data_IF_906735461727
#
_entry.id   IF_906735461727
#
_cell.length_a   1.000
_cell.length_b   1.000
_cell.length_c   1.000
_cell.angle_alpha   90.00
_cell.angle_beta   90.00
_cell.angle_gamma   90.00
#
_symmetry.space_group_name_H-M   'P 1'
#
loop_
_entity.id
_entity.type
_entity.pdbx_description
1 polymer ?
#
# COMPACT_ATOMS: atom_id res chain seq x y z
N UNK A 1 0.33 21.17 -11.62
CA UNK A 1 0.20 19.70 -10.81
C UNK A 1 1.60 19.21 -11.63
N UNK A 2 2.21 18.54 -10.91
CA UNK A 2 3.37 17.45 -11.74
C UNK A 2 2.96 16.58 -12.54
N UNK A 3 4.24 15.73 -12.81
CA UNK A 3 3.63 14.80 -14.14
C UNK A 3 3.74 13.63 -13.59
N UNK A 4 4.05 13.44 -12.00
CA UNK A 4 3.66 11.98 -11.31
C UNK A 4 2.42 11.96 -10.64
N UNK A 5 2.44 13.21 -9.93
CA UNK A 5 0.70 13.52 -9.65
C UNK A 5 -0.56 13.58 -10.27
N UNK A 6 0.13 13.98 -12.21
CA UNK A 6 -1.02 13.55 -13.12
C UNK A 6 -1.28 11.91 -13.24
N UNK A 7 -0.11 10.99 -13.37
CA UNK A 7 -0.23 9.65 -13.74
C UNK A 7 -1.00 8.88 -12.74
N UNK A 8 -0.59 9.77 -11.20
CA UNK A 8 -1.70 9.01 -9.94
C UNK A 8 -2.87 9.15 -10.30
N UNK A 9 -3.06 10.31 -10.70
CA UNK A 9 -4.83 11.33 -10.07
C UNK A 9 -5.23 10.02 -11.66
N UNK A 10 -4.25 10.01 -12.74
CA UNK A 10 -5.35 9.43 -13.74
C UNK A 10 -6.19 7.68 -13.69
N UNK A 11 -4.36 7.40 -13.21
CA UNK A 11 -4.62 6.09 -12.62
C UNK A 11 -5.61 5.59 -11.16
N UNK A 12 -5.72 6.29 -10.25
CA UNK A 12 -6.87 5.93 -9.45
C UNK A 12 -8.06 6.01 -10.43
N UNK A 13 -8.58 6.84 -11.32
CA UNK A 13 -9.76 6.44 -11.99
C UNK A 13 -9.93 5.52 -12.98
N UNK A 14 -8.52 5.50 -13.04
CA UNK A 14 -8.46 4.28 -14.75
C UNK A 14 -8.72 2.59 -14.10
N UNK A 15 -8.19 3.01 -12.90
CA UNK A 15 -8.31 1.58 -12.00
C UNK A 15 -9.95 1.82 -11.19
N UNK A 16 -10.29 2.79 -10.89
CA UNK A 16 -11.70 2.49 -10.19
C UNK A 16 -12.96 2.15 -11.31
N UNK A 17 -12.58 2.28 -12.99
CA UNK A 17 -13.92 2.50 -13.72
C UNK A 17 -13.39 1.16 -14.44
N UNK A 18 -11.92 0.90 -14.87
CA UNK A 18 -12.19 -0.19 -15.58
C UNK A 18 -12.28 -1.60 -16.06
N UNK A 19 -12.55 -1.99 -14.76
CA UNK A 19 -13.38 -3.12 -14.93
C UNK A 19 -15.01 -3.71 -14.87
N UNK A 20 -15.88 -2.27 -14.44
CA UNK A 20 -16.80 -2.10 -15.03
C UNK A 20 -16.93 -1.91 -16.01
N UNK A 21 -16.32 -1.65 -16.84
CA UNK A 21 -16.39 -1.57 -18.44
C UNK A 21 -16.22 -2.62 -19.31
N UNK A 22 -15.40 -3.90 -18.91
CA UNK A 22 -14.87 -5.14 -19.46
C UNK A 22 -13.30 -4.82 -19.65
N UNK A 23 -12.43 -3.65 -19.09
CA UNK A 23 -11.11 -3.17 -20.01
C UNK A 23 -10.12 -4.43 -18.95
N UNK A 24 -8.86 -4.57 -19.33
CA UNK A 24 -8.41 -5.42 -18.88
C UNK A 24 -6.63 -4.98 -18.35
N UNK A 25 -6.69 -3.19 -19.36
CA UNK A 25 -5.48 -2.69 -19.46
C UNK A 25 -5.82 -1.53 -19.16
N UNK A 26 -4.76 -0.39 -18.21
CA UNK A 26 -5.09 0.54 -17.78
C UNK A 26 -3.89 1.51 -18.58
N UNK A 27 -2.91 0.86 -18.23
CA UNK A 27 -1.06 1.37 -18.91
C UNK A 27 -1.65 2.28 -20.01
N UNK A 28 -2.26 1.51 -21.20
CA UNK A 28 -2.06 2.33 -22.29
C UNK A 28 -3.43 3.94 -22.27
N UNK A 29 -4.34 3.53 -21.11
CA UNK A 29 -5.70 4.39 -21.35
C UNK A 29 -4.74 5.58 -20.60
N UNK A 30 -3.78 5.61 -19.24
CA UNK A 30 -3.20 6.52 -18.68
C UNK A 30 -2.05 7.35 -19.81
N UNK A 31 -1.23 6.67 -20.69
CA UNK A 31 -0.77 6.90 -21.55
C UNK A 31 -1.30 7.92 -22.78
N UNK A 32 -2.74 7.28 -22.95
CA UNK A 32 -3.56 8.19 -23.76
C UNK A 32 -4.38 9.73 -23.39
N UNK A 33 -4.72 9.70 -21.92
CA UNK A 33 -4.72 10.75 -21.16
C UNK A 33 -3.41 11.84 -21.25
N UNK A 34 -2.12 11.35 -20.97
CA UNK A 34 -1.26 11.99 -21.26
C UNK A 34 -0.53 12.57 -22.72
N UNK A 35 -1.14 11.73 -23.26
CA UNK A 35 -0.53 12.52 -24.67
C UNK A 35 -1.54 13.45 -25.70
N UNK A 36 -2.97 12.90 -25.48
CA UNK A 36 -4.26 13.71 -25.65
C UNK A 36 -4.35 15.21 -24.77
N UNK A 37 -4.33 15.06 -23.77
CA UNK A 37 -4.10 16.30 -22.52
C UNK A 37 -3.02 16.83 -22.58
N UNK A 38 -1.60 16.50 -23.14
CA UNK A 38 -0.38 17.32 -23.22
C UNK A 38 0.16 17.18 -21.80
N UNK A 39 -0.31 16.28 -20.72
CA UNK A 39 -0.33 16.44 -19.48
C UNK A 39 -0.98 16.85 -18.55
N UNK A 40 -2.19 17.15 -19.21
CA UNK A 40 -3.61 18.27 -18.34
C UNK A 40 -3.54 19.16 -18.94
N UNK A 41 -2.30 19.75 -19.46
CA UNK A 41 -1.91 21.10 -19.53
C UNK A 41 -2.84 21.93 -20.67
N UNK A 42 -3.26 21.02 -21.56
CA UNK A 42 -4.23 22.09 -22.66
C UNK A 42 -5.56 22.34 -22.35
N UNK A 43 -5.61 23.21 -23.14
CA UNK A 43 -7.09 24.21 -22.50
C UNK A 43 -8.15 22.96 -22.67
N UNK A 44 -8.09 21.85 -23.66
CA UNK A 44 -9.39 20.69 -23.62
C UNK A 44 -9.41 20.29 -22.17
N UNK A 45 -8.26 19.62 -21.73
CA UNK A 45 -8.13 19.07 -20.25
C UNK A 45 -8.06 20.24 -19.17
N UNK A 46 -7.59 21.33 -19.41
CA UNK A 46 -7.36 21.96 -18.21
C UNK A 46 -8.39 22.66 -17.75
N UNK A 47 -9.53 23.20 -18.82
CA UNK A 47 -10.72 24.01 -18.39
C UNK A 47 -11.94 23.12 -18.45
N UNK A 48 -12.10 22.18 -19.53
CA UNK A 48 -13.42 21.22 -19.57
C UNK A 48 -13.03 20.04 -19.06
N UNK A 49 -12.02 19.50 -18.67
CA UNK A 49 -11.86 18.29 -18.26
C UNK A 49 -11.81 17.18 -19.22
N UNK A 50 -11.52 17.39 -20.27
CA UNK A 50 -11.57 16.53 -21.71
C UNK A 50 -10.10 16.34 -21.40
N UNK A 51 -9.34 14.67 -20.80
CA UNK A 51 -7.83 14.31 -21.08
C UNK A 51 -7.43 13.88 -22.20
N UNK A 52 -8.70 13.11 -23.14
CA UNK A 52 -8.65 12.12 -23.97
C UNK A 52 -9.02 12.43 -25.42
N UNK A 53 -9.38 13.85 -25.48
CA UNK A 53 -9.61 14.12 -27.16
C UNK A 53 -11.08 13.77 -27.41
N UNK A 54 -11.81 13.85 -26.51
CA UNK A 54 -13.15 13.25 -26.77
C UNK A 54 -13.89 14.05 -27.99
N UNK A 55 -14.34 13.96 -28.75
CA UNK A 55 -15.63 14.75 -29.56
C UNK A 55 -16.89 14.18 -29.41
N UNK A 56 -17.64 14.97 -29.54
CA UNK A 56 -19.37 14.65 -29.15
C UNK A 56 -19.79 13.73 -30.05
N UNK A 57 -19.41 13.49 -31.43
CA UNK A 57 -20.18 13.11 -32.08
C UNK A 57 -21.54 12.85 -32.46
N UNK A 58 -22.50 11.90 -33.04
CA UNK A 58 -24.18 11.98 -32.47
C UNK A 58 -24.70 11.70 -31.47
N UNK A 59 -24.38 10.88 -30.60
CA UNK A 59 -24.95 10.78 -29.63
C UNK A 59 -25.11 10.90 -27.93
N UNK A 60 -23.74 11.93 -28.03
CA UNK A 60 -23.48 13.15 -27.08
C UNK A 60 -24.17 14.03 -26.66
N UNK A 61 -25.12 14.29 -25.43
CA UNK A 61 -26.06 14.79 -25.37
C UNK A 61 -25.83 15.88 -24.02
N UNK A 62 -24.44 15.66 -23.73
CA UNK A 62 -23.68 16.77 -22.41
C UNK A 62 -23.33 17.82 -23.37
N UNK A 63 -22.42 18.56 -22.31
CA UNK A 63 -22.08 19.99 -22.32
C UNK A 63 -21.05 20.02 -23.30
N UNK A 64 -20.79 20.89 -24.26
CA UNK A 64 -20.03 21.00 -25.60
C UNK A 64 -19.51 21.93 -25.61
N UNK A 65 -17.96 22.24 -26.18
CA UNK A 65 -17.29 23.24 -26.22
C UNK A 65 -16.50 23.43 -28.04
N UNK A 66 -16.69 24.28 -28.46
CA UNK A 66 -16.29 24.17 -30.04
C UNK A 66 -14.89 24.67 -29.84
N UNK A 67 -13.93 23.84 -30.69
CA UNK A 67 -12.63 24.25 -30.67
C UNK A 67 -12.16 23.63 -31.54
N UNK A 68 -10.62 24.43 -32.28
CA UNK A 68 -9.79 24.22 -33.28
C UNK A 68 -8.89 22.70 -33.04
N UNK A 69 -8.62 21.83 -33.73
CA UNK A 69 -7.75 20.67 -33.52
C UNK A 69 -7.01 20.27 -34.79
N UNK A 70 -6.01 19.12 -34.86
CA UNK A 70 -5.48 19.13 -36.07
C UNK A 70 -6.00 17.50 -36.60
N UNK A 71 -5.99 17.44 -37.55
CA UNK A 71 -6.35 15.84 -38.03
C UNK A 71 -5.57 15.68 -39.36
N UNK A 72 -5.05 14.12 -39.21
CA UNK A 72 -4.18 13.85 -40.26
C UNK A 72 -4.95 12.75 -41.25
N UNK A 73 -5.21 13.52 -42.51
CA UNK A 73 -6.01 12.77 -43.31
C UNK A 73 -4.60 12.38 -44.76
N UNK A 74 -3.62 12.69 -44.45
CA UNK A 74 -2.47 12.30 -45.47
C UNK A 74 -1.44 11.70 -44.40
N UNK A 75 -0.68 10.80 -44.22
CA UNK A 75 0.49 10.48 -43.16
C UNK A 75 1.51 11.87 -43.45
N UNK A 76 1.98 12.57 -42.25
CA UNK A 76 2.44 13.52 -42.38
C UNK A 76 2.24 14.98 -42.04
N UNK A 77 0.89 14.97 -43.11
CA UNK A 77 0.21 16.26 -42.79
C UNK A 77 -1.12 16.67 -42.11
N UNK A 78 -1.12 17.49 -41.58
CA UNK A 78 -1.88 18.35 -40.41
C UNK A 78 -2.71 19.24 -41.12
N UNK A 79 -3.94 18.95 -40.83
CA UNK A 79 -4.92 19.52 -41.64
C UNK A 79 -5.72 20.40 -39.60
N UNK A 80 -5.89 21.82 -39.74
CA UNK A 80 -6.31 22.15 -39.28
C UNK A 80 -8.38 22.56 -39.37
N UNK A 81 -9.14 21.68 -38.17
CA UNK A 81 -10.32 21.81 -38.16
C UNK A 81 -10.68 22.10 -36.90
N UNK A 82 -12.40 22.64 -36.88
CA UNK A 82 -12.75 22.98 -36.28
C UNK A 82 -14.25 21.91 -35.77
N UNK A 83 -14.26 21.34 -34.33
CA UNK A 83 -15.20 20.24 -34.02
C UNK A 83 -15.59 20.80 -32.42
N UNK A 84 -16.54 20.13 -32.55
CA UNK A 84 -17.28 19.60 -31.21
C UNK A 84 -16.41 18.47 -29.88
N UNK A 85 -16.28 19.16 -28.58
CA UNK A 85 -15.52 18.37 -28.00
C UNK A 85 -16.18 18.36 -26.80
N UNK A 86 -16.33 17.14 -26.15
CA UNK A 86 -17.26 16.89 -24.69
C UNK A 86 -16.72 17.66 -23.81
N UNK A 87 -17.65 18.30 -22.74
CA UNK A 87 -17.09 18.79 -21.39
C UNK A 87 -17.37 18.29 -20.59
N UNK A 88 -16.94 18.21 -19.01
CA UNK A 88 -17.15 17.71 -18.02
C UNK A 88 -17.01 17.91 -17.10
N UNK A 89 -17.29 17.49 -15.50
CA UNK A 89 -17.50 18.85 -14.32
C UNK A 89 -16.06 18.26 -13.39
N UNK A 90 -15.24 17.32 -13.77
CA UNK A 90 -14.37 17.09 -12.67
C UNK A 90 -13.30 16.08 -13.89
N UNK A 91 -12.26 15.67 -13.12
CA UNK A 91 -11.27 14.72 -13.25
C UNK A 91 -11.84 13.47 -13.71
N UNK A 92 -12.90 13.14 -12.60
CA UNK A 92 -13.36 11.98 -12.47
C UNK A 92 -14.11 11.80 -13.16
N UNK A 93 -15.08 12.83 -13.72
CA UNK A 93 -15.88 12.63 -14.45
C UNK A 93 -15.51 12.70 -16.21
N UNK A 94 -14.51 13.31 -16.50
CA UNK A 94 -13.99 13.36 -17.47
C UNK A 94 -13.08 12.04 -17.94
N UNK A 95 -12.74 11.09 -17.12
CA UNK A 95 -11.73 9.56 -17.23
C UNK A 95 -12.91 8.62 -17.31
N UNK A 96 -14.26 8.91 -16.09
CA UNK A 96 -15.40 8.21 -16.84
C UNK A 96 -15.97 8.16 -18.11
N UNK A 97 -15.98 9.58 -18.43
CA UNK A 97 -16.39 10.39 -19.77
C UNK A 97 -15.71 8.91 -21.10
N UNK A 98 -14.45 8.77 -20.72
CA UNK A 98 -13.66 7.88 -21.95
C UNK A 98 -14.30 6.44 -21.76
N UNK A 99 -14.19 5.78 -20.79
CA UNK A 99 -15.07 4.61 -20.74
C UNK A 99 -16.95 4.64 -20.88
N UNK A 100 -16.93 5.56 -20.91
CA UNK A 100 -18.86 5.99 -21.41
C UNK A 100 -18.35 5.48 -22.77
N UNK A 101 -17.32 6.67 -23.41
CA UNK A 101 -17.65 6.57 -24.43
C UNK A 101 -16.96 5.32 -25.70
N UNK A 102 -15.90 4.71 -25.00
CA UNK A 102 -15.93 3.17 -25.78
C UNK A 102 -17.18 2.25 -25.19
N UNK A 103 -18.35 2.52 -24.86
CA UNK A 103 -19.46 1.76 -24.88
C UNK A 103 -20.10 2.27 -26.71
N UNK A 104 -19.92 2.62 -27.40
CA UNK A 104 -19.84 2.87 -28.81
C UNK A 104 -19.49 1.74 -29.62
N UNK A 105 -20.53 1.27 -30.24
CA UNK A 105 -20.30 -0.17 -31.26
C UNK A 105 -18.94 -0.30 -31.49
N UNK A 106 -18.48 0.12 -31.86
CA UNK A 106 -16.75 -0.11 -32.95
C UNK A 106 -16.06 -0.49 -32.10
N UNK A 107 -15.89 -0.01 -30.47
CA UNK A 107 -14.99 -0.12 -29.41
C UNK A 107 -15.25 -1.06 -28.93
N UNK A 108 -16.33 -2.02 -28.75
CA UNK A 108 -17.23 -3.04 -28.07
C UNK A 108 -15.93 -4.42 -28.03
N UNK A 109 -15.23 -4.42 -29.07
CA UNK A 109 -13.85 -5.27 -29.42
C UNK A 109 -12.28 -5.17 -27.94
N UNK A 110 -12.55 -3.94 -27.83
CA UNK A 110 -11.44 -3.73 -26.97
C UNK A 110 -11.73 -4.65 -25.57
N UNK A 111 -12.35 -4.88 -24.92
CA UNK A 111 -12.68 -5.84 -23.90
C UNK A 111 -12.20 -6.73 -23.45
N UNK A 112 -11.20 -7.20 -22.67
CA UNK A 112 -10.40 -8.11 -22.42
C UNK A 112 -9.39 -8.33 -23.02
N UNK A 113 -8.83 -6.90 -23.34
CA UNK A 113 -7.71 -7.32 -24.08
C UNK A 113 -6.49 -7.03 -22.95
N UNK A 114 -5.45 -7.50 -23.09
CA UNK A 114 -4.33 -7.71 -21.69
C UNK A 114 -3.00 -6.73 -22.50
N UNK A 115 -2.84 -7.07 -23.35
CA UNK A 115 -1.65 -6.48 -24.20
C UNK A 115 -2.03 -4.92 -24.42
N UNK A 116 -1.02 -4.02 -23.49
CA UNK A 116 -1.34 -2.68 -24.18
C UNK A 116 -1.13 -1.91 -25.43
N UNK A 117 -0.12 -2.47 -26.27
CA UNK A 117 -0.10 -2.04 -28.17
C UNK A 117 -1.29 -3.05 -28.46
N UNK A 118 -1.64 -4.28 -28.41
CA UNK A 118 -2.91 -4.79 -28.94
C UNK A 118 -4.16 -3.75 -28.76
N UNK A 119 -3.87 -3.06 -27.49
CA UNK A 119 -5.19 -1.74 -27.16
C UNK A 119 -5.09 -1.16 -27.75
N UNK A 120 -3.96 -0.46 -27.88
CA UNK A 120 -3.76 0.58 -28.93
C UNK A 120 -3.57 0.45 -30.05
N UNK A 121 -3.78 -0.70 -30.92
CA UNK A 121 -3.92 -1.00 -32.24
C UNK A 121 -5.09 -1.02 -32.43
N UNK A 122 -5.99 -1.69 -31.78
CA UNK A 122 -7.52 -2.06 -32.24
C UNK A 122 -7.90 -0.60 -31.87
N UNK A 123 -7.72 0.17 -30.66
CA UNK A 123 -8.55 1.51 -30.66
C UNK A 123 -8.37 2.28 -31.78
N UNK A 124 -7.29 2.57 -32.23
CA UNK A 124 -7.02 3.07 -33.55
C UNK A 124 -7.90 2.45 -34.87
N UNK A 125 -7.93 1.79 -34.74
CA UNK A 125 -7.88 0.52 -36.01
C UNK A 125 -9.65 0.93 -36.33
N UNK A 126 -10.17 1.43 -34.84
CA UNK A 126 -12.15 1.77 -34.87
C UNK A 126 -12.31 3.10 -34.81
N UNK A 127 -11.04 3.68 -35.36
CA UNK A 127 -11.22 5.28 -35.59
C UNK A 127 -11.00 6.48 -34.58
N UNK A 128 -10.51 5.70 -33.23
CA UNK A 128 -10.18 7.08 -31.98
C UNK A 128 -8.93 7.88 -32.84
N UNK A 129 -8.24 7.82 -33.48
CA UNK A 129 -7.16 8.74 -33.67
C UNK A 129 -6.94 8.70 -35.22
N UNK A 130 -6.25 10.05 -35.83
CA UNK A 130 -6.19 9.68 -37.49
C UNK A 130 -4.27 9.51 -37.53
N UNK A 131 -3.62 9.88 -36.62
CA UNK A 131 -2.19 9.92 -36.81
C UNK A 131 -1.60 8.70 -37.08
N UNK A 132 -0.79 8.73 -37.92
CA UNK A 132 -0.15 7.43 -38.49
C UNK A 132 0.98 7.03 -37.53
N UNK A 133 1.57 8.11 -36.42
CA UNK A 133 2.17 7.64 -35.06
C UNK A 133 1.94 7.44 -33.43
N UNK A 134 0.10 7.17 -33.58
CA UNK A 134 -0.36 7.18 -32.50
C UNK A 134 0.18 5.80 -31.53
N UNK A 135 -0.04 4.88 -32.33
CA UNK A 135 0.28 4.11 -31.09
C UNK A 135 1.54 3.81 -30.67
N UNK A 136 2.68 4.28 -31.58
CA UNK A 136 3.92 4.30 -31.34
C UNK A 136 4.49 4.73 -30.08
N UNK A 137 3.95 6.31 -30.52
CA UNK A 137 3.96 7.54 -29.43
C UNK A 137 2.93 7.33 -28.11
N UNK A 138 2.13 6.75 -28.01
CA UNK A 138 1.35 6.37 -26.79
C UNK A 138 2.38 5.12 -26.13
N UNK A 139 3.09 4.28 -27.11
CA UNK A 139 3.92 3.05 -26.17
C UNK A 139 5.13 3.63 -25.66
N UNK A 140 5.44 4.62 -26.38
CA UNK A 140 6.70 5.36 -26.13
C UNK A 140 6.14 5.86 -24.20
N UNK A 141 5.07 6.31 -24.44
CA UNK A 141 4.98 6.88 -22.99
C UNK A 141 4.56 5.70 -21.95
N UNK A 142 3.87 4.92 -22.05
CA UNK A 142 3.77 3.30 -21.77
C UNK A 142 4.90 2.98 -21.22
N UNK A 143 6.11 3.20 -21.92
CA UNK A 143 7.32 2.42 -21.68
C UNK A 143 8.48 3.46 -20.47
N UNK A 144 8.13 4.43 -21.34
CA UNK A 144 8.91 5.52 -20.72
C UNK A 144 8.51 5.95 -19.15
N UNK A 145 7.52 5.69 -19.34
CA UNK A 145 7.09 6.12 -17.70
C UNK A 145 6.86 5.02 -16.18
N UNK A 146 6.70 3.92 -17.12
CA UNK A 146 6.78 2.45 -16.40
C UNK A 146 5.30 1.87 -16.41
N UNK A 147 4.51 2.18 -17.11
CA UNK A 147 2.81 2.47 -16.86
C UNK A 147 2.69 1.14 -16.82
N UNK A 148 3.04 0.16 -17.23
CA UNK A 148 2.75 -1.37 -17.53
C UNK A 148 2.52 -1.82 -16.12
N UNK A 149 3.34 -1.41 -14.85
CA UNK A 149 3.02 -1.16 -13.68
C UNK A 149 1.41 -1.41 -12.96
N UNK A 150 0.82 -0.73 -13.57
CA UNK A 150 -0.87 -0.40 -13.39
C UNK A 150 -1.10 -1.36 -13.94
N UNK A 151 -0.96 -2.44 -15.00
CA UNK A 151 -1.72 -3.50 -15.52
C UNK A 151 -2.17 -4.85 -14.60
N UNK A 152 -0.88 -4.77 -13.79
CA UNK A 152 -0.73 -6.39 -13.32
C UNK A 152 -1.26 -5.90 -11.60
N UNK A 153 -2.61 -6.08 -12.31
CA UNK A 153 -3.49 -6.06 -10.77
C UNK A 153 -3.31 -7.50 -9.55
N UNK A 154 -1.75 -7.78 -9.95
CA UNK A 154 -1.43 -8.88 -8.89
C UNK A 154 0.29 -7.77 -8.27
N UNK A 155 1.23 -8.21 -8.81
CA UNK A 155 2.42 -7.95 -8.76
C UNK A 155 2.80 -6.75 -7.16
N UNK A 156 2.59 -5.40 -7.85
CA UNK A 156 2.34 -4.60 -7.25
C UNK A 156 2.07 -4.89 -5.83
N UNK A 157 0.95 -5.10 -5.71
CA UNK A 157 0.32 -5.85 -4.12
C UNK A 157 1.01 -6.71 -3.47
N UNK A 158 1.53 -7.69 -4.34
CA UNK A 158 1.98 -8.99 -3.99
C UNK A 158 3.69 -8.47 -3.31
N UNK A 159 3.84 -8.02 -3.79
CA UNK A 159 5.58 -7.11 -3.86
C UNK A 159 5.43 -6.23 -2.40
N UNK A 160 4.40 -5.07 -2.57
CA UNK A 160 4.71 -4.47 -1.84
C UNK A 160 4.06 -5.36 -0.25
N UNK A 161 2.85 -6.46 -0.18
CA UNK A 161 3.07 -7.23 1.21
C UNK A 161 4.35 -8.08 1.48
N UNK A 162 4.96 -8.68 0.66
CA UNK A 162 5.97 -9.58 1.03
C UNK A 162 6.86 -8.69 1.09
N UNK A 163 7.66 -7.13 0.67
CA UNK A 163 8.20 -6.28 1.35
C UNK A 163 8.02 -5.75 2.58
N UNK A 164 6.80 -5.80 2.97
CA UNK A 164 6.63 -5.24 3.96
C UNK A 164 6.96 -6.13 5.42
N UNK A 165 6.51 -7.74 4.88
CA UNK A 165 7.11 -8.92 5.83
C UNK A 165 8.56 -8.58 6.08
N UNK A 166 9.24 -8.58 4.93
CA UNK A 166 11.00 -8.47 4.67
C UNK A 166 11.23 -7.04 5.61
N UNK A 167 11.08 -5.98 5.12
CA UNK A 167 11.07 -4.75 5.90
C UNK A 167 10.99 -4.95 7.59
N UNK A 168 9.62 -5.40 7.62
CA UNK A 168 9.61 -5.63 9.28
C UNK A 168 10.55 -6.76 10.05
N UNK A 169 10.69 -7.97 9.08
CA UNK A 169 12.07 -8.84 9.51
C UNK A 169 13.36 -8.82 9.37
N UNK A 170 13.73 -7.34 8.20
CA UNK A 170 15.13 -6.99 8.49
C UNK A 170 15.60 -5.72 10.02
N UNK A 171 13.99 -5.06 10.01
CA UNK A 171 14.18 -4.05 10.99
C UNK A 171 14.50 -4.61 12.49
N UNK A 172 13.93 -6.10 12.70
CA UNK A 172 14.83 -6.61 14.14
C UNK A 172 16.04 -7.26 13.82
N UNK A 173 16.89 -7.50 12.65
CA UNK A 173 17.78 -8.46 12.97
C UNK A 173 18.83 -7.39 13.65
N UNK A 174 18.85 -8.38 14.20
CA UNK A 174 20.12 -7.90 15.66
C UNK A 174 19.95 -8.15 17.27
N UNK A 175 18.68 -7.85 16.93
CA UNK A 175 17.43 -8.46 18.33
C UNK A 175 18.25 -9.48 18.79
N UNK A 176 18.62 -9.74 20.22
CA UNK A 176 18.94 -10.90 20.90
C UNK A 176 18.64 -11.11 22.01
N UNK A 177 19.20 -12.73 23.29
CA UNK A 177 19.13 -12.99 23.65
C UNK A 177 19.94 -12.04 24.99
N UNK A 178 21.15 -11.96 24.66
CA UNK A 178 22.27 -11.34 25.58
C UNK A 178 21.85 -9.97 26.11
N UNK A 179 21.37 -8.79 25.39
CA UNK A 179 21.13 -7.70 25.46
C UNK A 179 19.19 -7.85 26.16
N UNK A 180 18.56 -8.89 25.83
CA UNK A 180 16.96 -8.98 26.43
C UNK A 180 16.33 -8.59 25.24
N UNK A 181 16.78 -8.11 24.18
CA UNK A 181 16.08 -7.11 22.80
C UNK A 181 14.75 -8.23 22.32
N UNK A 182 14.91 -9.52 22.42
CA UNK A 182 14.35 -10.35 21.98
C UNK A 182 12.83 -10.18 22.55
N UNK A 183 12.87 -10.16 24.25
CA UNK A 183 11.67 -9.78 24.47
C UNK A 183 10.75 -9.34 24.36
N UNK A 184 10.76 -8.23 23.52
CA UNK A 184 10.17 -7.42 22.70
C UNK A 184 9.38 -7.98 21.49
N UNK A 185 9.98 -9.20 21.39
CA UNK A 185 9.51 -9.58 19.99
C UNK A 185 8.74 -10.78 20.82
N UNK A 186 8.69 -12.01 21.69
CA UNK A 186 7.91 -12.37 22.69
C UNK A 186 6.71 -11.31 22.92
N UNK A 187 6.96 -10.60 23.59
CA UNK A 187 5.63 -9.54 24.21
C UNK A 187 4.52 -9.07 22.99
N UNK A 188 4.75 -9.20 21.82
CA UNK A 188 4.11 -8.67 20.97
C UNK A 188 3.19 -9.71 20.64
N UNK A 189 4.03 -10.86 20.08
CA UNK A 189 2.89 -12.69 19.89
C UNK A 189 1.95 -12.74 21.47
N UNK A 190 2.63 -12.70 22.98
CA UNK A 190 1.87 -13.17 23.29
C UNK A 190 0.35 -11.79 23.78
N UNK A 191 0.81 -10.65 23.20
CA UNK A 191 -0.20 -9.62 22.82
C UNK A 191 -1.40 -9.79 22.00
N UNK A 192 -1.59 -10.81 21.15
CA UNK A 192 -2.38 -10.98 19.68
C UNK A 192 -3.04 -12.54 20.50
N UNK A 193 -3.84 -12.04 20.76
CA UNK A 193 -4.90 -12.88 21.23
C UNK A 193 -6.17 -13.26 19.95
N UNK A 194 -6.75 -14.76 20.27
CA UNK A 194 -6.47 -15.38 20.92
C UNK A 194 -4.65 -16.32 21.09
N UNK A 195 -4.29 -16.65 21.89
CA UNK A 195 -2.69 -17.17 21.41
C UNK A 195 -2.87 -18.50 21.17
N UNK A 196 -1.84 -18.83 20.41
CA UNK A 196 -2.00 -20.01 19.68
C UNK A 196 -1.65 -21.47 20.83
N UNK A 197 -2.82 -22.41 20.73
CA UNK A 197 -2.98 -23.21 21.44
C UNK A 197 -3.06 -22.92 22.88
N UNK A 198 -3.32 -21.63 23.43
CA UNK A 198 -3.73 -21.42 24.61
C UNK A 198 -2.33 -20.54 24.91
N UNK A 199 -1.24 -20.94 24.68
CA UNK A 199 0.10 -20.85 25.06
C UNK A 199 0.64 -19.37 25.16
N UNK A 200 1.05 -18.68 26.59
CA UNK A 200 1.89 -17.69 26.48
C UNK A 200 3.24 -18.63 26.63
N UNK A 201 4.26 -17.16 25.22
CA UNK A 201 5.54 -17.66 25.32
C UNK A 201 6.62 -17.47 26.49
N UNK A 202 7.35 -17.80 26.75
CA UNK A 202 8.28 -17.54 28.18
C UNK A 202 9.28 -17.04 27.22
N UNK A 203 10.15 -15.88 27.77
CA UNK A 203 11.50 -15.51 27.68
C UNK A 203 12.52 -16.79 27.34
N UNK A 204 12.07 -17.75 27.98
CA UNK A 204 13.65 -18.80 27.95
C UNK A 204 13.26 -20.02 26.84
N UNK A 205 11.68 -19.83 26.09
CA UNK A 205 11.11 -20.72 25.02
C UNK A 205 12.24 -20.24 23.75
N UNK A 206 12.94 -21.24 22.95
CA UNK A 206 12.78 -21.57 21.67
C UNK A 206 12.14 -20.08 20.85
N UNK A 207 12.51 -18.90 19.87
CA UNK A 207 11.55 -18.49 19.80
C UNK A 207 11.40 -18.31 18.13
N UNK A 208 11.81 -18.79 17.68
CA UNK A 208 12.09 -19.01 15.69
C UNK A 208 10.82 -18.87 15.16
N UNK A 209 9.43 -20.28 15.58
CA UNK A 209 8.46 -19.71 15.19
C UNK A 209 7.52 -18.46 15.82
N UNK A 210 7.73 -18.14 17.16
CA UNK A 210 7.51 -16.94 17.92
C UNK A 210 7.94 -15.96 16.74
N UNK A 211 9.16 -15.67 16.74
CA UNK A 211 9.37 -14.62 15.37
C UNK A 211 8.81 -14.36 14.03
N UNK A 212 8.31 -15.41 13.74
CA UNK A 212 7.86 -15.18 11.38
C UNK A 212 6.56 -14.91 12.49
N UNK A 213 5.67 -15.36 13.15
CA UNK A 213 4.32 -15.31 13.73
C UNK A 213 4.10 -13.98 13.83
N UNK A 214 5.07 -13.64 14.80
CA UNK A 214 5.20 -11.85 15.25
C UNK A 214 5.31 -10.87 14.09
N UNK A 215 6.38 -11.01 13.12
CA UNK A 215 6.83 -10.34 12.02
C UNK A 215 5.16 -10.42 11.41
N UNK A 216 4.31 -11.35 10.84
CA UNK A 216 2.97 -11.46 10.80
C UNK A 216 1.90 -10.71 11.52
N UNK A 217 1.69 -10.86 12.50
CA UNK A 217 0.61 -10.04 13.27
C UNK A 217 1.13 -8.40 13.33
N UNK A 218 2.68 -8.16 13.04
CA UNK A 218 3.12 -6.43 12.72
C UNK A 218 2.45 -5.97 11.40
N UNK A 219 2.73 -7.06 10.18
CA UNK A 219 2.10 -6.64 9.19
C UNK A 219 0.52 -6.86 8.74
N UNK A 220 -0.26 -7.29 9.80
CA UNK A 220 -1.80 -7.32 9.80
C UNK A 220 -1.89 -8.74 8.89
N UNK A 221 -0.91 -9.57 8.52
CA UNK A 221 -1.02 -10.70 7.63
C UNK A 221 -1.30 -11.69 8.16
N UNK A 222 -1.60 -11.93 9.54
CA UNK A 222 -1.95 -13.47 10.08
C UNK A 222 -3.01 -14.34 9.34
N UNK A 223 -4.04 -13.92 8.28
CA UNK A 223 -4.39 -14.72 7.32
C UNK A 223 -3.87 -16.07 6.14
N UNK A 224 -2.85 -15.53 6.07
CA UNK A 224 -1.51 -16.37 5.11
C UNK A 224 -0.13 -17.29 5.57
N UNK A 225 -0.02 -16.08 6.84
CA UNK A 225 0.99 -16.43 7.60
C UNK A 225 0.71 -16.76 9.19
N UNK A 226 0.29 -17.74 9.69
CA UNK A 226 -0.64 -18.27 11.05
C UNK A 226 0.05 -18.24 12.30
N UNK A 227 -0.50 -17.77 13.06
CA UNK A 227 0.34 -17.40 14.22
C UNK A 227 0.47 -18.96 15.16
N UNK A 228 1.72 -19.17 15.44
CA UNK A 228 1.85 -20.33 16.17
C UNK A 228 3.43 -19.90 16.57
N UNK A 229 3.57 -21.15 17.87
CA UNK A 229 4.81 -20.67 18.31
C UNK A 229 5.85 -22.06 18.61
N UNK A 230 5.37 -23.03 17.71
CA UNK A 230 6.01 -23.85 17.07
C UNK A 230 6.13 -24.96 15.73
N UNK A 231 7.43 -24.69 15.54
CA UNK A 231 7.63 -25.13 13.90
C UNK A 231 6.57 -26.03 13.04
N UNK A 232 6.66 -27.51 13.96
CA UNK A 232 5.81 -29.00 13.07
C UNK A 232 4.72 -28.15 13.24
N UNK A 233 3.69 -27.39 14.34
CA UNK A 233 2.36 -27.33 14.52
C UNK A 233 2.52 -26.02 13.18
N UNK A 234 3.01 -25.14 13.05
CA UNK A 234 3.21 -24.00 12.09
C UNK A 234 3.05 -24.72 10.20
N UNK A 235 3.72 -25.74 10.08
CA UNK A 235 3.88 -26.72 9.18
C UNK A 235 1.99 -26.91 8.76
N UNK A 236 1.56 -27.30 9.90
CA UNK A 236 0.21 -27.96 9.93
C UNK A 236 -0.29 -27.04 9.45
N UNK A 237 -0.64 -25.74 9.73
CA UNK A 237 -1.36 -24.96 9.54
C UNK A 237 -1.03 -24.44 8.12
N UNK A 238 0.21 -24.13 7.57
CA UNK A 238 0.34 -23.62 6.42
C UNK A 238 0.01 -24.89 5.18
N UNK A 239 -0.41 -26.26 5.45
CA UNK A 239 -0.96 -27.74 5.13
C UNK A 239 -2.64 -26.70 4.96
N UNK A 240 -3.17 -26.63 6.07
CA UNK A 240 -4.61 -26.25 6.13
C UNK A 240 -4.79 -25.01 5.54
N UNK A 241 -4.27 -24.19 5.19
CA UNK A 241 -4.47 -23.24 3.93
C UNK A 241 -4.60 -23.27 2.67
N UNK A 242 -3.59 -24.96 2.69
CA UNK A 242 -3.19 -25.15 0.81
C UNK A 242 -2.14 -24.29 0.65
N UNK A 243 -1.36 -23.93 1.62
CA UNK A 243 0.20 -22.75 1.62
C UNK A 243 1.45 -23.20 1.59
N UNK A 244 1.46 -24.92 2.05
CA UNK A 244 2.64 -25.43 2.10
C UNK A 244 3.32 -26.27 0.76
N UNK A 245 4.32 -26.28 0.52
CA UNK A 245 5.19 -26.80 -0.51
C UNK A 245 6.14 -28.03 0.29
N UNK A 246 5.98 -29.14 -0.05
CA UNK A 246 7.05 -30.31 0.51
C UNK A 246 8.36 -30.28 -0.28
N UNK A 247 8.29 -30.06 -1.36
CA UNK A 247 9.81 -29.96 -2.46
C UNK A 247 10.73 -29.19 -1.72
N UNK A 248 11.71 -29.55 -1.41
CA UNK A 248 13.52 -28.77 -0.89
C UNK A 248 13.81 -27.97 -2.13
N UNK A 249 13.77 -28.95 -3.53
CA UNK A 249 14.35 -28.28 -4.66
C UNK A 249 13.52 -27.25 -5.40
N UNK A 250 12.33 -27.19 -4.83
CA UNK A 250 11.65 -25.91 -5.02
C UNK A 250 12.83 -24.26 -4.90
N UNK A 251 13.13 -23.72 -6.05
CA UNK A 251 14.12 -22.04 -5.88
C UNK A 251 12.71 -21.27 -4.94
N UNK A 252 12.43 -20.54 -3.71
CA UNK A 252 11.77 -20.16 -2.83
C UNK A 252 11.50 -18.74 -3.76
N UNK A 253 10.53 -18.21 -2.91
CA UNK A 253 10.40 -16.44 -3.50
C UNK A 253 10.33 -15.49 -2.21
N UNK A 254 11.21 -14.60 -2.05
CA UNK A 254 10.89 -13.62 -1.03
C UNK A 254 10.27 -13.34 -0.15
N UNK A 255 10.04 -13.71 0.84
CA UNK A 255 8.50 -13.83 1.71
C UNK A 255 8.53 -15.06 2.15
N UNK A 256 8.24 -15.87 1.30
CA UNK A 256 8.39 -17.50 2.25
C UNK A 256 8.59 -18.10 3.48
N UNK A 257 7.94 -18.40 3.67
CA UNK A 257 8.43 -19.04 5.00
C UNK A 257 9.32 -20.42 5.04
N UNK A 258 10.70 -20.54 5.43
CA UNK A 258 11.39 -21.52 5.10
C UNK A 258 11.49 -22.12 6.31
N UNK A 259 11.46 -23.72 6.25
CA UNK A 259 11.40 -24.57 7.69
C UNK A 259 12.74 -25.69 7.37
N UNK A 260 13.22 -25.52 8.42
CA UNK A 260 14.68 -26.78 8.87
C UNK A 260 14.47 -28.07 9.31
N UNK A 261 14.79 -28.99 8.94
CA UNK A 261 14.94 -30.50 10.16
C UNK A 261 16.97 -30.58 9.46
N UNK A 262 17.02 -30.56 10.73
CA UNK A 262 18.89 -30.67 10.90
C UNK A 262 19.10 -32.03 10.56
N UNK A 263 18.42 -33.20 10.87
CA UNK A 263 18.59 -34.48 10.79
C UNK A 263 18.35 -35.18 9.02
N UNK A 264 17.67 -33.82 7.94
CA UNK A 264 17.85 -34.60 6.63
C UNK A 264 18.99 -35.07 5.99
N UNK A 265 19.05 -36.34 5.50
CA UNK A 265 19.67 -37.17 4.59
C UNK A 265 19.92 -36.35 3.37
N UNK A 266 19.46 -35.26 2.93
CA UNK A 266 19.33 -34.92 1.62
C UNK A 266 19.56 -36.30 0.43
N UNK A 267 18.89 -37.17 0.74
CA UNK A 267 18.25 -37.49 -0.07
C UNK A 267 16.26 -38.00 -0.31
N UNK A 268 15.98 -37.40 -1.21
CA UNK A 268 14.61 -37.20 -1.90
C UNK A 268 13.68 -35.99 -0.66
N UNK A 269 12.82 -35.32 -0.73
CA UNK A 269 12.33 -34.65 -0.45
C UNK A 269 12.39 -34.85 1.40
N UNK A 270 12.79 -33.98 1.84
CA UNK A 270 12.57 -33.73 3.21
C UNK A 270 10.75 -34.17 3.80
N UNK A 271 11.21 -35.10 4.76
CA UNK A 271 9.41 -35.49 5.09
C UNK A 271 9.47 -35.20 6.84
N UNK A 272 10.49 -34.95 7.72
CA UNK A 272 10.68 -35.44 9.25
C UNK A 272 10.31 -34.39 9.82
N UNK A 273 10.64 -33.82 11.04
CA UNK A 273 10.02 -32.91 12.26
C UNK A 273 10.64 -32.06 12.26
N UNK A 274 10.42 -30.49 12.02
CA UNK A 274 10.92 -29.46 11.78
C UNK A 274 11.60 -28.92 12.93
N UNK A 275 13.01 -28.49 12.99
CA UNK A 275 13.75 -28.05 14.18
C UNK A 275 13.48 -26.41 14.08
N UNK A 276 13.54 -25.51 12.55
CA UNK A 276 13.66 -24.15 13.31
C UNK A 276 13.21 -23.61 11.69
N UNK A 277 12.89 -22.68 11.77
CA UNK A 277 12.51 -21.89 10.77
C UNK A 277 12.94 -20.47 10.46
N UNK A 278 12.50 -19.96 9.27
CA UNK A 278 13.29 -17.96 9.04
C UNK A 278 11.78 -17.75 8.06
N UNK A 279 12.24 -16.97 7.63
CA UNK A 279 12.04 -15.71 6.16
C UNK A 279 13.00 -15.47 5.14
N UNK A 280 12.45 -16.31 4.06
CA UNK A 280 13.59 -15.77 3.01
C UNK A 280 13.36 -14.66 2.29
N UNK A 281 14.77 -13.74 2.56
CA UNK A 281 14.62 -12.14 2.49
C UNK A 281 15.29 -11.97 0.87
N UNK A 282 16.00 -13.14 0.18
CA UNK A 282 16.60 -12.85 -1.02
C UNK A 282 16.64 -14.22 -1.75
N UNK A 283 16.77 -14.52 -3.18
CA UNK A 283 17.38 -15.79 -3.38
C UNK A 283 18.23 -14.96 -4.57
N UNK A 284 19.33 -15.36 -5.06
CA UNK A 284 20.47 -14.79 -5.78
C UNK A 284 21.16 -16.08 -5.98
N UNK A 285 21.87 -15.83 -7.22
CA UNK A 285 23.53 -16.67 -7.66
C UNK A 285 23.08 -18.34 -7.09
N UNK A 286 22.11 -19.02 -6.97
CA UNK A 286 21.86 -20.15 -6.34
C UNK A 286 21.86 -20.27 -4.83
N UNK A 287 21.78 -19.03 -4.32
CA UNK A 287 21.43 -19.02 -2.49
C UNK A 287 20.33 -18.37 -2.44
N UNK A 288 19.97 -18.83 -0.78
CA UNK A 288 18.95 -18.25 -0.17
C UNK A 288 19.36 -17.64 0.87
N UNK A 289 19.47 -16.19 1.02
CA UNK A 289 19.40 -15.87 2.05
C UNK A 289 18.15 -15.23 3.00
N UNK A 290 18.48 -15.92 4.60
CA UNK A 290 17.14 -15.84 5.07
C UNK A 290 17.50 -15.08 6.40
N UNK A 291 16.18 -14.77 6.84
CA UNK A 291 15.89 -14.02 8.20
C UNK A 291 15.77 -14.77 9.19
N UNK A 292 15.87 -15.32 10.43
CA UNK A 292 15.39 -16.35 11.23
C UNK A 292 15.67 -15.26 12.77
N UNK A 293 14.46 -16.28 13.53
CA UNK A 293 14.78 -15.76 15.13
C UNK A 293 15.08 -16.83 15.62
N UNK A 294 16.35 -16.29 16.71
CA UNK A 294 16.65 -17.36 17.45
C UNK A 294 17.55 -18.31 17.05
N UNK A 295 18.06 -17.45 16.12
CA UNK A 295 19.12 -18.20 15.13
C UNK A 295 20.79 -17.44 16.05
N UNK A 296 21.18 -18.40 16.79
CA UNK A 296 21.75 -18.67 17.66
C UNK A 296 21.56 -17.11 18.84
N UNK A 297 20.88 -17.72 19.29
CA UNK A 297 20.34 -16.55 20.22
C UNK A 297 19.98 -15.44 19.56
N UNK A 298 19.98 -15.38 18.98
CA UNK A 298 19.46 -13.86 17.47
C UNK A 298 18.98 -13.70 16.76
N UNK A 299 18.26 -12.47 16.18
CA UNK A 299 17.70 -12.50 14.93
C UNK A 299 19.06 -12.22 14.03
N UNK A 300 19.31 -13.40 12.87
CA UNK A 300 20.05 -12.95 12.23
C UNK A 300 19.99 -13.52 10.64
N UNK A 301 20.49 -13.43 9.77
CA UNK A 301 20.96 -13.82 8.48
C UNK A 301 21.32 -15.05 8.47
N UNK A 302 20.79 -16.16 7.69
CA UNK A 302 21.33 -17.43 7.17
C UNK A 302 21.62 -17.35 5.69
N UNK A 303 22.80 -17.47 4.88
CA UNK A 303 23.03 -18.23 3.33
C UNK A 303 23.19 -19.77 3.30
N UNK A 304 22.30 -19.79 2.45
CA UNK A 304 22.15 -21.95 2.24
C UNK A 304 22.21 -21.15 0.51
N UNK A 305 22.76 -22.95 0.04
CA UNK A 305 22.25 -23.13 -1.20
C UNK A 305 20.67 -23.47 -1.57
N UNK A 306 20.18 -22.95 -2.66
CA UNK A 306 18.64 -23.58 -3.06
C UNK A 306 18.94 -25.16 -3.44
N UNK A 307 17.68 -25.75 -3.50
CA UNK A 307 17.79 -27.39 -2.70
C UNK A 307 18.82 -28.00 -2.17
N UNK A 308 19.59 -26.60 -1.52
CA UNK A 308 20.15 -27.32 0.20
C UNK A 308 20.06 -28.39 1.08
N UNK A 309 21.06 -29.19 1.65
CA UNK A 309 20.23 -29.98 2.83
C UNK A 309 20.06 -29.60 4.05
N UNK A 310 18.84 -30.23 4.71
CA UNK A 310 18.23 -29.50 5.67
C UNK A 310 16.80 -28.41 5.80
N UNK A 311 16.34 -28.19 4.30
CA UNK A 311 14.94 -27.63 3.65
C UNK A 311 14.72 -28.60 4.33
N UNK A 312 13.41 -28.42 4.76
CA UNK A 312 12.21 -29.37 4.96
C UNK A 312 11.24 -29.19 4.06
N UNK A 313 11.14 -27.48 3.80
CA UNK A 313 10.12 -27.37 2.87
C UNK A 313 9.57 -25.92 3.28
N UNK A 314 8.41 -25.13 2.40
CA UNK A 314 8.19 -23.93 2.44
C UNK A 314 7.05 -23.82 2.69
N UNK A 315 6.19 -22.64 3.91
CA UNK A 315 5.39 -22.16 3.90
C UNK A 315 5.18 -21.04 2.39
N UNK A 316 4.32 -21.15 1.79
CA UNK A 316 4.24 -20.32 0.56
C UNK A 316 3.14 -19.26 0.86
N UNK A 317 2.91 -18.13 1.61
CA UNK A 317 1.91 -16.84 1.71
C UNK A 317 1.25 -16.60 0.28
N UNK A 318 0.20 -16.78 0.62
CA UNK A 318 -0.82 -16.48 -0.74
C UNK A 318 -1.14 -14.43 -0.84
N UNK A 319 0.08 -13.84 -0.82
CA UNK A 319 0.14 -12.53 -0.66
C UNK A 319 -0.80 -11.83 -1.42
N UNK A 320 -1.43 -12.47 -2.69
CA UNK A 320 -2.47 -12.27 -3.80
C UNK A 320 -4.24 -12.41 -3.24
N UNK A 321 -4.16 -13.46 -2.25
CA UNK A 321 -5.84 -13.01 -1.90
C UNK A 321 -5.53 -11.68 -1.16
N UNK A 322 -6.51 -10.61 -1.08
CA UNK A 322 -7.02 -9.91 -0.60
C UNK A 322 -6.69 -10.29 0.99
N UNK A 323 -6.02 -10.20 1.53
CA UNK A 323 -5.80 -10.70 3.07
C UNK A 323 -7.76 -9.80 3.48
N UNK A 324 -8.65 -10.32 3.37
CA UNK A 324 -9.95 -10.37 4.41
C UNK A 324 -9.41 -9.92 5.47
N UNK A 325 -9.08 -8.77 5.75
CA UNK A 325 -9.02 -8.47 7.33
C UNK A 325 -10.22 -8.67 8.04
N UNK A 326 -10.65 -9.32 9.19
CA UNK A 326 -11.53 -9.58 10.04
C UNK A 326 -12.81 -8.20 9.28
N UNK A 327 -14.27 -8.44 8.96
CA UNK A 327 -14.95 -7.84 8.28
C UNK A 327 -14.93 -6.79 8.94
N UNK A 328 -14.72 -5.50 8.54
CA UNK A 328 -14.86 -3.95 8.99
C UNK A 328 -16.22 -3.90 9.27
N UNK A 329 -16.63 -3.72 10.52
CA UNK A 329 -18.49 -3.50 10.66
C UNK A 329 -19.02 -2.27 10.12
N UNK A 330 -19.72 -2.30 9.46
CA UNK A 330 -20.72 -1.01 8.86
C UNK A 330 -20.67 -0.33 9.93
N UNK A 331 -19.55 1.07 9.91
CA UNK A 331 -19.37 2.28 10.15
C UNK A 331 -20.21 3.25 8.74
N UNK A 332 -20.83 4.03 9.01
CA UNK A 332 -21.36 4.57 7.49
C UNK A 332 -20.13 5.54 7.23
N UNK A 333 -18.94 5.80 7.65
CA UNK A 333 -17.66 6.84 7.60
C UNK A 333 -16.21 6.13 7.73
N UNK A 334 -15.47 6.67 6.38
CA UNK A 334 -14.03 6.73 6.50
C UNK A 334 -13.32 6.68 7.95
N UNK A 335 -11.97 5.99 8.03
CA UNK A 335 -11.24 6.25 8.93
C UNK A 335 -10.45 7.53 9.10
N UNK A 336 -10.54 8.69 8.07
CA UNK A 336 -10.07 9.51 7.31
C UNK A 336 -10.97 10.60 7.84
N UNK A 337 -12.72 10.80 7.73
CA UNK A 337 -13.77 11.22 8.40
C UNK A 337 -13.94 11.15 10.00
N UNK A 338 -13.69 9.87 10.17
CA UNK A 338 -13.32 9.60 11.41
C UNK A 338 -12.44 10.39 12.92
N UNK A 339 -11.52 10.67 11.56
CA UNK A 339 -10.21 11.18 12.36
C UNK A 339 -10.18 13.10 12.55
N UNK A 340 -11.03 13.50 11.51
CA UNK A 340 -11.81 14.69 11.74
C UNK A 340 -12.64 15.14 12.61
N UNK A 341 -13.58 14.44 12.69
CA UNK A 341 -14.15 14.09 14.18
C UNK A 341 -13.67 14.31 15.49
N UNK A 342 -12.82 13.40 15.46
CA UNK A 342 -11.61 12.80 16.82
C UNK A 342 -11.09 14.18 17.07
N UNK A 343 -10.29 14.90 15.86
CA UNK A 343 -9.74 16.26 15.84
C UNK A 343 -10.93 17.35 16.53
N UNK A 344 -12.35 17.19 16.21
CA UNK A 344 -13.15 18.17 16.83
C UNK A 344 -13.98 17.27 17.74
N UNK A 345 -13.37 16.90 18.36
CA UNK A 345 -13.48 16.37 19.41
C UNK A 345 -14.71 15.51 19.73
N UNK A 346 -15.57 15.00 18.70
CA UNK A 346 -16.75 14.10 18.81
C UNK A 346 -16.64 13.19 19.41
N UNK A 347 -15.27 12.17 19.95
CA UNK A 347 -15.16 11.28 20.26
C UNK A 347 -14.27 10.94 21.74
N UNK A 348 -14.60 12.45 22.27
CA UNK A 348 -13.61 12.44 23.56
C UNK A 348 -12.66 12.07 23.79
N UNK A 349 -12.15 12.02 25.41
CA UNK A 349 -10.79 11.77 25.15
C UNK A 349 -10.02 10.56 25.80
N UNK A 350 -8.60 10.48 25.62
CA UNK A 350 -8.44 9.02 26.56
C UNK A 350 -8.70 8.03 26.19
N UNK A 351 -8.76 7.22 27.14
CA UNK A 351 -9.89 6.07 27.65
C UNK A 351 -11.07 6.02 26.90
N UNK A 352 -11.69 6.87 26.71
CA UNK A 352 -12.52 7.13 26.59
C UNK A 352 -13.26 6.86 25.08
N UNK A 353 -12.27 7.83 24.49
CA UNK A 353 -12.33 7.76 23.25
C UNK A 353 -11.92 6.58 22.40
N UNK A 354 -10.88 5.66 22.97
CA UNK A 354 -10.60 4.60 22.24
C UNK A 354 -11.67 3.62 22.51
N UNK A 355 -12.61 4.04 23.65
CA UNK A 355 -13.61 2.87 23.84
C UNK A 355 -14.72 2.90 23.03
N UNK A 356 -14.81 4.41 22.97
CA UNK A 356 -16.10 4.55 21.53
C UNK A 356 -15.46 4.52 20.02
N UNK A 357 -14.61 4.83 19.65
CA UNK A 357 -14.07 4.43 18.81
C UNK A 357 -14.42 2.94 18.55
N UNK A 358 -13.53 1.78 19.59
CA UNK A 358 -14.05 0.58 19.37
C UNK A 358 -15.13 -0.10 19.37
N UNK A 359 -15.79 0.47 20.48
CA UNK A 359 -17.59 -0.11 20.37
C UNK A 359 -18.54 0.60 19.04
N UNK A 360 -17.89 1.39 18.43
CA UNK A 360 -18.69 1.86 16.98
C UNK A 360 -17.95 1.35 15.75
N UNK A 361 -16.72 0.40 16.18
CA UNK A 361 -16.55 -0.93 15.30
C UNK A 361 -14.98 -0.16 15.02
N UNK A 362 -14.38 0.98 14.67
CA UNK A 362 -13.39 1.71 14.16
C UNK A 362 -12.20 0.58 15.34
N UNK A 363 -10.78 0.93 14.38
CA UNK A 363 -9.55 0.69 14.55
C UNK A 363 -9.08 1.86 15.56
N UNK A 364 -8.99 2.01 16.85
CA UNK A 364 -8.32 3.24 17.26
C UNK A 364 -6.96 3.36 16.86
N UNK A 365 -6.37 2.82 16.97
CA UNK A 365 -4.64 2.79 16.28
C UNK A 365 -4.90 3.74 14.58
N UNK A 366 -5.55 3.26 14.03
CA UNK A 366 -6.02 3.74 12.42
C UNK A 366 -6.27 5.31 12.66
N UNK A 367 -7.21 5.06 13.57
CA UNK A 367 -8.13 6.68 13.32
C UNK A 367 -6.92 7.52 14.48
N UNK A 368 -5.91 7.16 15.26
CA UNK A 368 -5.57 8.08 15.86
C UNK A 368 -4.18 8.05 14.85
N UNK A 369 -3.65 7.33 14.21
CA UNK A 369 -2.39 7.33 13.35
C UNK A 369 -2.89 8.71 12.19
N UNK A 370 -4.36 8.70 11.67
CA UNK A 370 -5.02 9.22 10.86
C UNK A 370 -4.70 10.96 11.45
N UNK A 371 -5.02 10.75 12.76
CA UNK A 371 -5.54 11.98 13.69
C UNK A 371 -3.86 12.82 13.99
N UNK A 372 -3.14 12.24 13.87
CA UNK A 372 -1.12 12.52 13.74
C UNK A 372 -1.05 12.78 12.53
N UNK A 373 -1.16 12.16 11.70
CA UNK A 373 -1.09 12.56 10.02
C UNK A 373 -1.37 13.79 9.92
N UNK A 374 -3.32 14.26 10.38
CA UNK A 374 -3.42 15.83 10.08
C UNK A 374 -3.33 16.83 11.01
N UNK A 375 -2.79 16.62 12.60
CA UNK A 375 -2.14 17.42 13.23
C UNK A 375 -0.79 18.25 12.46
N UNK A 376 -0.15 16.70 11.86
CA UNK A 376 1.26 16.95 11.43
C UNK A 376 1.12 18.15 10.49
N UNK A 377 0.26 18.37 9.44
CA UNK A 377 -0.12 19.05 8.43
C UNK A 377 0.22 20.42 8.77
N UNK A 378 0.32 21.08 9.67
CA UNK A 378 0.05 22.09 10.24
C UNK A 378 0.79 23.04 11.55
N UNK A 379 2.32 22.78 10.88
CA UNK A 379 2.86 23.73 12.12
C UNK A 379 3.04 25.31 11.23
N UNK A 380 2.25 25.99 11.52
CA UNK A 380 3.00 27.19 11.64
C UNK A 380 3.50 27.86 12.88
N UNK A 381 4.54 28.70 12.68
CA UNK A 381 5.03 29.54 13.16
C UNK A 381 4.56 30.47 14.45
N UNK A 382 4.70 29.80 15.93
CA UNK A 382 4.64 30.33 16.50
C UNK A 382 4.27 31.93 16.89
N UNK A 383 3.61 32.84 16.93
CA UNK A 383 3.07 34.43 16.88
C UNK A 383 3.64 34.99 18.41
N UNK A 384 3.61 34.17 19.16
CA UNK A 384 3.62 34.97 21.10
C UNK A 384 4.94 34.45 21.35
N UNK A 385 5.63 34.87 22.23
CA UNK A 385 7.07 34.74 22.67
C UNK A 385 6.70 33.96 23.89
N UNK A 386 8.00 33.16 24.04
CA UNK A 386 8.06 32.26 25.31
C UNK A 386 7.69 32.53 26.52
N UNK A 387 8.21 34.16 26.85
CA UNK A 387 7.67 34.97 27.83
C UNK A 387 6.23 35.34 27.88
N UNK A 388 5.61 35.59 27.02
CA UNK A 388 3.85 35.59 26.91
C UNK A 388 2.78 33.96 26.96
N UNK A 389 3.74 33.42 26.64
CA UNK A 389 2.97 31.88 26.73
C UNK A 389 3.27 31.75 27.95
N UNK A 390 4.57 31.79 28.73
CA UNK A 390 4.94 31.46 30.42
C UNK A 390 3.71 32.01 31.10
N UNK A 391 3.48 33.47 31.06
CA UNK A 391 2.55 33.96 31.45
C UNK A 391 1.19 33.46 31.07
N UNK A 392 0.76 32.90 30.22
CA UNK A 392 -1.11 32.36 30.41
C UNK A 392 -0.26 30.93 30.62
N UNK A 393 0.78 30.76 30.46
CA UNK A 393 0.58 29.02 31.34
C UNK A 393 0.63 29.21 32.94
N UNK A 394 1.27 30.23 33.42
CA UNK A 394 0.92 30.70 35.36
C UNK A 394 -0.52 31.31 35.72
N UNK A 395 -1.32 31.54 34.27
CA UNK A 395 -2.56 31.60 34.21
C UNK A 395 -3.64 30.80 33.86
N UNK A 396 -3.20 29.89 34.25
CA UNK A 396 -3.84 27.97 33.64
C UNK A 396 -3.78 28.20 32.64
N UNK A 397 -3.81 28.79 31.51
CA UNK A 397 -4.50 28.88 30.08
C UNK A 397 -4.74 27.18 29.58
N UNK A 398 -3.26 27.35 29.57
CA UNK A 398 -2.51 25.76 29.31
C UNK A 398 -2.73 24.28 29.91
N UNK A 399 -3.63 24.23 30.68
CA UNK A 399 -3.67 23.17 31.48
C UNK A 399 -2.60 22.29 32.23
N UNK A 400 -2.48 21.57 33.20
CA UNK A 400 -1.32 21.05 33.92
C UNK A 400 -0.30 19.42 33.33
N UNK A 401 0.24 19.58 34.25
CA UNK A 401 1.49 18.06 33.86
C UNK A 401 1.64 17.76 32.27
N UNK A 402 0.66 16.26 31.65
CA UNK A 402 1.31 16.19 30.83
C UNK A 402 0.14 16.92 29.67
N UNK A 403 -1.15 17.51 29.57
CA UNK A 403 -1.70 18.23 28.93
C UNK A 403 -1.39 19.42 28.59
N UNK A 404 -0.18 20.24 29.34
CA UNK A 404 0.16 21.37 29.66
C UNK A 404 1.18 21.04 28.42
N UNK A 405 1.91 19.72 27.95
CA UNK A 405 3.01 19.72 27.81
C UNK A 405 2.26 19.41 26.17
N UNK A 406 1.75 18.36 25.86
CA UNK A 406 1.11 18.22 24.94
C UNK A 406 0.17 19.33 24.16
N UNK A 407 -0.50 20.70 24.39
CA UNK A 407 -0.89 21.33 24.40
C UNK A 407 0.28 22.58 23.71
N UNK A 408 1.40 22.74 24.87
CA UNK A 408 2.23 23.47 24.10
C UNK A 408 3.15 22.87 22.87
N UNK A 409 3.25 22.19 22.55
CA UNK A 409 4.34 21.06 21.72
C UNK A 409 3.34 20.88 20.44
N UNK A 410 2.27 21.08 20.56
CA UNK A 410 1.12 21.20 19.37
C UNK A 410 0.86 22.30 19.03
N UNK A 411 0.95 23.01 19.80
CA UNK A 411 1.08 24.56 19.23
C UNK A 411 2.39 25.31 18.84
N UNK A 412 3.51 24.33 18.48
CA UNK A 412 4.88 24.82 17.94
C UNK A 412 5.69 25.16 19.18
N UNK A 413 5.74 25.21 20.47
CA UNK A 413 6.10 25.38 21.48
C UNK A 413 7.31 24.46 21.92
N UNK A 414 8.30 24.92 22.47
CA UNK A 414 9.25 24.00 23.23
C UNK A 414 8.24 23.90 24.52
N UNK A 415 8.08 22.78 25.01
CA UNK A 415 7.41 22.80 26.43
C UNK A 415 8.82 23.25 27.31
N UNK A 416 9.88 22.54 27.28
CA UNK A 416 10.80 22.77 28.29
C UNK A 416 11.74 24.22 28.40
N UNK A 417 11.53 24.99 27.48
CA UNK A 417 11.59 26.47 27.13
C UNK A 417 10.67 27.49 27.93
N UNK A 418 9.43 26.95 27.55
CA UNK A 418 7.90 27.51 28.27
C UNK A 418 8.19 27.03 29.76
N UNK A 419 8.50 26.16 30.28
CA UNK A 419 8.70 25.65 31.77
C UNK A 419 9.79 25.91 32.34
N UNK A 420 10.65 26.63 32.12
CA UNK A 420 12.00 26.75 32.12
C UNK A 420 11.49 28.97 32.36
N UNK A 421 10.89 28.71 31.73
CA UNK A 421 10.43 30.27 31.92
C UNK A 421 9.05 30.82 32.99
N UNK A 422 8.69 29.60 32.95
CA UNK A 422 7.93 29.27 34.36
C UNK A 422 8.24 29.65 35.09
N UNK A 423 8.94 28.95 35.73
CA UNK A 423 10.33 28.76 36.52
C UNK A 423 10.73 30.07 37.23
N UNK A 424 11.22 30.88 36.13
CA UNK A 424 11.95 32.23 36.60
C UNK A 424 10.98 33.18 37.10
N UNK A 425 9.60 33.03 36.50
CA UNK A 425 8.61 34.13 36.67
C UNK A 425 7.98 34.14 38.10
N UNK A 426 7.87 32.95 38.81
CA UNK A 426 7.86 32.36 40.21
C UNK A 426 8.69 32.37 40.90
N UNK A 427 9.88 32.50 41.15
CA UNK A 427 10.41 32.93 41.52
C UNK A 427 10.41 34.61 42.04
#
# INVERSE_FOLDING_TARGET
MDKQEFIKKIAGYVKKYASDYGIAVHSPIIAQAILESGWGESRLAAVYHNYFGLKCGTKWKGKSVNLKTMEEYTPGTLTPITDNFRVYASMEEGVKGYFEFIQLERYQNLRGIKDPAVYLETIKADGYATSSKYVENTMQIVTQYDLQQYDVKGEESMAKLASAVLAQARAWVGRNEADGTHKGIIDVYNGHTPLARGYKVKYTDAWCATFVSTVAIKCGLTGIIPTECGCGQMIALFKALGEWQESDSRTPTPGDVIFYDWDDSGAGDNTGWPDHVGIVESVSGGNIVVIEGNKNNAVGRRTIPVNGRYIRGYGVPKYDKETTAPPQPSGEKSVAAVAKEVIAGKWGNGADRKNRLEAAGYNYQEVQNQVNALLSGGATKPTKTVAQVAMEVIAGKWGNGAERKNRLEAAGYNYQEVQNKVNQLLR
#
